data_IF_538877856306
#
_entry.id   IF_538877856306
#
_cell.length_a   1.000
_cell.length_b   1.000
_cell.length_c   1.000
_cell.angle_alpha   90.00
_cell.angle_beta   90.00
_cell.angle_gamma   90.00
#
_symmetry.space_group_name_H-M   'P 1'
#
loop_
_entity.id
_entity.type
_entity.pdbx_description
1 polymer ?
#
# COMPACT_ATOMS: atom_id res chain seq x y z
N UNK A 1 -3.68 14.05 10.76
CA UNK A 1 -5.35 13.99 11.72
C UNK A 1 -5.91 15.07 11.89
N UNK A 2 -6.64 15.12 10.58
CA UNK A 2 -7.74 16.37 10.78
C UNK A 2 -8.98 15.91 10.63
N UNK A 3 -9.39 14.57 10.48
CA UNK A 3 -10.61 14.22 10.57
C UNK A 3 -11.44 14.09 11.89
N UNK A 4 -10.85 13.96 12.95
CA UNK A 4 -11.38 14.20 14.62
C UNK A 4 -12.10 15.45 14.67
N UNK A 5 -12.10 16.75 14.37
CA UNK A 5 -12.34 17.70 14.74
C UNK A 5 -13.33 18.48 13.95
N UNK A 6 -13.57 17.52 12.66
CA UNK A 6 -14.59 18.28 12.09
C UNK A 6 -15.25 17.24 11.40
N UNK A 7 -16.07 16.17 11.62
CA UNK A 7 -16.64 15.41 11.30
C UNK A 7 -16.75 14.37 10.08
N UNK A 8 -15.25 14.72 9.52
CA UNK A 8 -14.84 14.21 8.47
C UNK A 8 -14.50 12.63 8.32
N UNK A 9 -15.32 11.80 7.76
CA UNK A 9 -15.25 10.11 7.67
C UNK A 9 -13.84 10.12 6.47
N UNK A 10 -13.30 9.84 7.28
CA UNK A 10 -11.86 9.31 6.53
C UNK A 10 -12.31 7.93 5.62
N UNK A 11 -13.17 7.35 5.83
CA UNK A 11 -13.80 6.47 4.77
C UNK A 11 -13.65 6.75 3.44
N UNK A 12 -14.46 8.06 3.56
CA UNK A 12 -15.10 8.64 2.32
C UNK A 12 -13.60 8.83 1.27
N UNK A 13 -12.61 9.76 1.99
CA UNK A 13 -11.33 9.73 0.55
C UNK A 13 -11.20 8.62 0.31
N UNK A 14 -10.73 7.33 0.88
CA UNK A 14 -9.89 6.50 0.79
C UNK A 14 -10.44 5.84 0.36
N UNK A 15 -11.95 5.09 0.44
CA UNK A 15 -12.89 4.36 -0.57
C UNK A 15 -12.65 5.12 -1.84
N UNK A 16 -12.97 6.43 -2.10
CA UNK A 16 -13.05 6.64 -3.48
C UNK A 16 -11.72 6.75 -4.42
N UNK A 17 -10.36 6.57 -3.55
CA UNK A 17 -9.33 7.02 -3.99
C UNK A 17 -9.36 5.72 -4.74
N UNK A 18 -9.24 4.81 -3.35
CA UNK A 18 -8.97 3.03 -4.76
C UNK A 18 -9.69 3.03 -5.17
N UNK A 19 -11.13 3.54 -5.33
CA UNK A 19 -11.86 3.26 -6.69
C UNK A 19 -11.31 3.72 -7.63
N UNK A 20 -11.26 5.02 -7.63
CA UNK A 20 -10.70 5.45 -8.95
C UNK A 20 -9.33 4.67 -9.37
N UNK A 21 -8.44 4.04 -8.89
CA UNK A 21 -7.28 3.33 -8.11
C UNK A 21 -7.49 1.93 -9.25
N UNK A 22 -8.62 1.92 -8.68
CA UNK A 22 -9.11 0.43 -9.23
C UNK A 22 -9.97 0.62 -11.00
N UNK A 23 -10.69 1.14 -10.86
CA UNK A 23 -11.01 1.55 -12.64
C UNK A 23 -9.78 1.90 -13.81
N UNK A 24 -9.03 2.50 -12.87
CA UNK A 24 -8.10 2.75 -13.79
C UNK A 24 -6.97 1.21 -13.96
N UNK A 25 -7.16 0.96 -13.46
CA UNK A 25 -5.99 -0.06 -13.26
C UNK A 25 -6.68 -1.71 -13.86
N UNK A 26 -8.01 -1.42 -14.21
CA UNK A 26 -8.78 -2.50 -14.73
C UNK A 26 -8.82 -2.59 -16.32
N UNK A 27 -8.48 -1.02 -16.53
CA UNK A 27 -8.80 -0.79 -18.34
C UNK A 27 -7.46 -1.14 -18.44
N UNK A 28 -5.83 -1.78 -17.89
CA UNK A 28 -4.77 -1.89 -18.36
C UNK A 28 -4.61 -2.75 -19.02
N UNK A 29 -4.54 -2.98 -20.29
CA UNK A 29 -4.09 -4.35 -21.05
C UNK A 29 -2.77 -4.97 -21.24
N UNK A 30 -2.26 -5.77 -20.55
CA UNK A 30 -1.13 -6.40 -20.18
C UNK A 30 -0.23 -6.88 -19.04
N UNK A 31 -1.16 -6.80 -17.89
CA UNK A 31 -1.19 -6.50 -16.37
C UNK A 31 -0.58 -5.80 -15.93
N UNK A 32 -0.41 -5.15 -14.72
CA UNK A 32 -0.17 -4.38 -13.69
C UNK A 32 1.29 -4.16 -13.41
N UNK A 33 1.79 -2.96 -14.35
CA UNK A 33 3.67 -2.46 -14.20
C UNK A 33 3.15 -1.59 -12.91
N UNK A 34 4.71 -0.82 -12.66
CA UNK A 34 4.89 0.13 -11.98
C UNK A 34 4.40 1.62 -12.51
N UNK A 35 4.49 1.50 -13.94
CA UNK A 35 3.72 2.97 -14.71
C UNK A 35 2.52 2.68 -14.66
N UNK A 36 1.64 1.70 -14.19
CA UNK A 36 0.11 1.60 -14.30
C UNK A 36 -0.27 1.65 -13.38
N UNK A 37 0.44 1.68 -11.64
CA UNK A 37 0.27 1.81 -10.56
C UNK A 37 0.98 3.01 -10.41
N UNK A 38 1.93 4.10 -10.80
CA UNK A 38 2.14 5.26 -10.78
C UNK A 38 0.61 6.81 -11.58
N UNK A 39 0.65 6.03 -12.92
CA UNK A 39 -0.62 6.24 -13.15
C UNK A 39 -1.93 6.55 -12.80
N UNK A 40 -2.50 5.25 -12.12
CA UNK A 40 -3.42 4.85 -11.22
C UNK A 40 -3.60 6.31 -10.24
N UNK A 41 -2.89 6.09 -9.05
CA UNK A 41 -2.40 6.69 -8.13
C UNK A 41 -2.34 8.35 -8.31
N UNK A 42 -2.27 8.88 -9.42
CA UNK A 42 -1.79 10.18 -9.96
C UNK A 42 -3.61 10.90 -10.40
N UNK A 43 -4.28 9.41 -11.00
CA UNK A 43 -5.50 10.26 -11.69
C UNK A 43 -6.26 10.01 -10.42
N UNK A 44 -6.39 9.02 -9.34
CA UNK A 44 -6.96 9.19 -8.14
C UNK A 44 -6.61 10.43 -7.19
N UNK A 45 -5.05 10.58 -7.15
CA UNK A 45 -4.90 12.23 -6.44
C UNK A 45 -5.87 13.08 -7.05
N UNK A 46 -5.61 12.70 -8.04
CA UNK A 46 -6.41 14.21 -8.74
C UNK A 46 -7.68 14.09 -8.96
N UNK A 47 -8.38 13.37 -8.40
CA UNK A 47 -9.92 12.87 -9.04
C UNK A 47 -10.84 13.17 -7.88
N UNK A 48 -10.04 12.86 -6.67
CA UNK A 48 -10.61 12.98 -5.18
C UNK A 48 -11.01 14.69 -4.47
N UNK A 49 -11.68 15.04 -4.81
CA UNK A 49 -12.30 16.12 -3.90
C UNK A 49 -12.71 16.05 -2.43
N UNK A 50 -13.13 14.71 -2.07
CA UNK A 50 -13.39 15.36 -0.70
C UNK A 50 -12.42 15.36 0.12
N UNK A 51 -12.60 16.03 1.19
CA UNK A 51 -11.87 15.74 2.64
C UNK A 51 -11.52 14.49 2.82
N UNK A 52 -10.52 14.80 3.25
CA UNK A 52 -9.48 13.79 4.01
C UNK A 52 -8.14 13.00 3.62
N UNK A 53 -7.72 12.19 4.23
CA UNK A 53 -6.07 11.96 4.17
C UNK A 53 -6.41 10.28 3.77
N UNK A 54 -5.31 9.41 3.22
CA UNK A 54 -5.06 8.17 2.85
C UNK A 54 -3.63 7.93 3.23
N UNK A 55 -3.05 6.65 3.71
CA UNK A 55 -1.79 6.20 3.32
C UNK A 55 -2.50 5.12 2.42
N UNK A 56 -1.26 4.67 1.27
CA UNK A 56 -1.77 3.51 0.32
C UNK A 56 -0.74 2.96 -0.04
N UNK A 57 -0.96 1.49 -0.37
CA UNK A 57 0.03 0.20 -0.50
C UNK A 57 -0.58 -0.20 -1.70
N UNK A 58 0.08 -0.32 -2.55
CA UNK A 58 -0.99 -1.22 -3.94
C UNK A 58 0.35 -1.99 -4.47
N UNK A 59 -0.11 -3.33 -4.51
CA UNK A 59 1.03 -4.75 -4.83
C UNK A 59 0.18 -4.90 -6.10
N UNK A 60 1.03 -5.42 -6.83
CA UNK A 60 0.64 -6.29 -8.14
C UNK A 60 1.74 -7.57 -8.48
N UNK A 61 1.28 -8.29 -8.43
CA UNK A 61 1.80 -9.88 -9.09
C UNK A 61 1.84 -10.53 -10.63
N UNK A 62 3.02 -10.07 -11.30
CA UNK A 62 2.58 -10.55 -12.65
C UNK A 62 2.99 -12.23 -12.81
N UNK A 63 2.52 -12.38 -14.02
CA UNK A 63 2.76 -13.94 -14.93
C UNK A 63 4.27 -14.31 -14.79
N UNK A 64 5.10 -13.48 -14.62
CA UNK A 64 6.71 -13.39 -14.28
C UNK A 64 6.83 -13.71 -12.96
N UNK A 65 6.60 -13.76 -12.35
CA UNK A 65 6.55 -13.72 -10.60
C UNK A 65 6.93 -12.60 -9.97
N UNK A 66 6.60 -11.22 -10.51
CA UNK A 66 7.50 -10.02 -10.23
C UNK A 66 6.63 -9.26 -9.59
N UNK A 67 6.90 -9.40 -8.37
CA UNK A 67 5.69 -8.35 -7.25
C UNK A 67 6.43 -6.86 -7.36
N UNK A 68 5.31 -6.09 -8.09
CA UNK A 68 5.57 -4.44 -7.78
C UNK A 68 5.03 -4.00 -7.14
N UNK A 69 5.38 -3.22 -5.57
CA UNK A 69 4.84 -2.64 -4.60
C UNK A 69 4.99 -1.19 -4.50
N UNK A 70 3.73 -0.77 -4.59
CA UNK A 70 3.61 0.92 -4.48
C UNK A 70 3.32 1.27 -3.42
N UNK A 71 3.87 1.80 -2.13
CA UNK A 71 3.55 2.20 -0.87
C UNK A 71 4.33 3.64 -0.87
N UNK A 72 3.02 4.19 0.02
CA UNK A 72 3.44 5.93 0.65
C UNK A 72 2.41 5.40 2.08
N UNK A 73 3.22 5.83 3.42
CA UNK A 73 2.76 5.79 4.35
C UNK A 73 3.18 4.87 5.38
N UNK A 74 2.90 4.50 6.39
CA UNK A 74 3.27 3.78 7.36
C UNK A 74 2.02 2.10 6.65
N UNK A 75 1.60 2.11 6.42
CA UNK A 75 0.84 0.80 5.63
C UNK A 75 2.17 0.03 4.95
N UNK A 76 1.99 -1.22 4.49
CA UNK A 76 3.01 -1.73 3.65
C UNK A 76 2.61 -3.45 3.13
N UNK A 77 3.51 -3.68 2.75
CA UNK A 77 4.00 -5.34 2.16
C UNK A 77 5.15 -6.11 2.37
N UNK A 78 4.50 -7.45 3.23
CA UNK A 78 5.89 -7.98 3.46
C UNK A 78 5.95 -9.79 2.58
N UNK A 79 7.00 -10.21 2.22
CA UNK A 79 7.00 -11.50 1.77
C UNK A 79 7.61 -12.53 2.78
N UNK A 80 6.78 -13.74 3.40
CA UNK A 80 7.38 -14.47 4.11
C UNK A 80 7.34 -15.47 2.76
N UNK A 81 8.64 -16.15 3.30
CA UNK A 81 9.53 -17.66 2.78
C UNK A 81 9.53 -18.32 3.84
N UNK A 82 9.22 -19.39 4.03
CA UNK A 82 9.58 -20.47 4.92
C UNK A 82 9.63 -20.02 6.37
N UNK A 83 8.23 -19.09 6.74
CA UNK A 83 8.58 -19.13 8.19
C UNK A 83 9.43 -17.74 8.43
N UNK A 84 10.48 -17.02 7.43
CA UNK A 84 11.16 -16.30 7.59
C UNK A 84 10.82 -14.69 6.73
N UNK A 85 10.77 -14.09 7.41
CA UNK A 85 10.77 -12.39 6.14
C UNK A 85 11.99 -11.92 5.22
N UNK A 86 11.50 -12.04 3.93
CA UNK A 86 12.71 -12.13 2.91
C UNK A 86 12.22 -10.75 2.42
N UNK A 87 11.05 -9.79 2.43
CA UNK A 87 11.14 -8.55 1.82
C UNK A 87 9.97 -8.07 2.90
N UNK A 88 10.15 -6.47 3.08
CA UNK A 88 9.04 -5.33 3.21
C UNK A 88 9.58 -4.28 3.22
N UNK A 89 8.33 -3.85 2.58
CA UNK A 89 8.16 -2.03 2.69
C UNK A 89 9.22 -1.67 3.78
N UNK A 90 9.39 -0.57 3.32
CA UNK A 90 9.98 1.05 4.89
C UNK A 90 8.57 1.55 4.49
N UNK A 91 8.01 1.53 6.04
CA UNK A 91 7.32 2.87 6.90
C UNK A 91 7.83 4.23 6.86
N UNK A 92 7.27 4.88 5.89
CA UNK A 92 7.73 6.44 5.66
C UNK A 92 6.45 7.38 6.38
N UNK A 93 7.20 7.82 7.69
CA UNK A 93 7.04 8.80 8.33
C UNK A 93 7.56 10.16 8.59
N UNK A 94 7.35 11.30 8.76
CA UNK A 94 7.71 12.77 8.92
C UNK A 94 8.09 12.68 10.53
N UNK A 95 7.65 11.69 11.25
CA UNK A 95 7.49 11.28 12.57
C UNK A 95 6.90 10.73 13.48
N UNK A 96 7.05 10.31 14.33
CA UNK A 96 5.89 9.14 14.78
C UNK A 96 4.33 9.57 15.18
N UNK A 97 4.15 8.63 14.33
CA UNK A 97 2.98 8.43 14.32
C UNK A 97 2.04 9.63 13.24
N UNK A 98 2.70 9.90 12.36
CA UNK A 98 2.38 11.05 11.33
C UNK A 98 3.26 10.42 10.09
N UNK A 99 2.17 9.31 9.07
CA UNK A 99 2.51 9.17 7.67
C UNK A 99 2.58 10.45 6.51
N UNK A 100 3.22 9.67 5.53
CA UNK A 100 3.28 10.19 4.37
C UNK A 100 1.81 9.93 3.81
N UNK A 101 1.12 10.42 3.26
CA UNK A 101 -0.41 10.30 3.17
C UNK A 101 -0.82 10.89 1.87
N UNK A 102 -1.54 10.86 0.53
CA UNK A 102 -2.12 11.79 -0.43
C UNK A 102 -3.46 11.99 0.65
N UNK A 103 -3.63 13.46 0.35
CA UNK A 103 -4.62 14.05 1.37
C UNK A 103 -5.33 15.67 0.38
N UNK A 104 -6.52 15.79 0.71
CA UNK A 104 -7.71 16.60 -0.25
C UNK A 104 -6.65 18.21 -0.14
N UNK A 105 -5.48 18.17 0.74
CA UNK A 105 -4.62 19.52 0.48
C UNK A 105 -3.12 19.00 1.17
N UNK A 106 -2.98 17.85 0.86
CA UNK A 106 -1.73 17.58 0.56
C UNK A 106 -0.85 17.93 0.14
N UNK A 107 0.57 17.84 0.45
CA UNK A 107 1.98 18.41 -0.16
C UNK A 107 2.70 17.18 -0.90
N UNK A 108 2.29 15.88 0.05
CA UNK A 108 2.91 14.63 -0.79
C UNK A 108 2.34 14.20 -2.37
N UNK A 109 3.43 14.20 -3.25
CA UNK A 109 2.78 13.90 -4.51
C UNK A 109 3.21 12.27 -5.20
N UNK A 110 2.56 11.83 -6.28
CA UNK A 110 3.31 10.47 -6.21
C UNK A 110 4.76 10.26 -6.52
N UNK A 111 5.89 11.13 -6.69
CA UNK A 111 6.69 10.83 -6.93
C UNK A 111 7.40 10.94 -5.14
N UNK A 112 6.91 11.22 -4.30
CA UNK A 112 7.01 10.50 -3.11
C UNK A 112 7.42 9.01 -2.56
N UNK A 113 6.57 8.33 -3.74
CA UNK A 113 6.23 7.05 -3.32
C UNK A 113 7.20 6.21 -3.13
N UNK A 114 7.23 5.25 -2.50
CA UNK A 114 8.46 4.11 -2.59
C UNK A 114 8.09 3.11 -3.29
N UNK A 115 9.27 2.45 -4.64
CA UNK A 115 8.60 1.54 -5.48
C UNK A 115 9.40 0.56 -5.32
N UNK A 116 8.97 -0.45 -5.01
CA UNK A 116 9.94 -1.90 -4.85
C UNK A 116 9.27 -3.22 -6.05
N UNK A 117 10.55 -3.87 -6.39
CA UNK A 117 10.55 -4.67 -7.16
C UNK A 117 11.01 -6.00 -6.38
N UNK A 118 10.26 -6.90 -6.40
CA UNK A 118 10.76 -8.43 -5.90
C UNK A 118 10.28 -9.64 -6.56
N UNK A 119 11.10 -10.44 -6.83
CA UNK A 119 11.10 -11.96 -7.34
C UNK A 119 10.58 -12.86 -6.50
N UNK A 120 9.27 -13.27 -6.98
CA UNK A 120 8.67 -14.31 -5.64
C UNK A 120 9.04 -15.51 -6.05
N UNK A 121 9.02 -16.42 -5.42
CA UNK A 121 9.23 -18.13 -5.25
C UNK A 121 7.78 -18.39 -4.86
N UNK A 122 7.51 -19.56 -5.27
CA UNK A 122 6.29 -20.67 -5.55
C UNK A 122 6.08 -20.57 -3.90
N UNK A 123 5.12 -21.09 -3.24
CA UNK A 123 5.02 -20.75 -1.23
C UNK A 123 5.43 -19.70 -1.06
N UNK A 124 5.65 -18.18 -1.53
CA UNK A 124 5.88 -17.22 -0.88
C UNK A 124 4.40 -16.64 -0.32
N UNK A 125 4.14 -15.62 0.59
CA UNK A 125 2.91 -15.66 1.18
C UNK A 125 3.48 -13.68 1.53
N UNK A 126 2.73 -13.24 0.54
CA UNK A 126 2.48 -11.79 0.47
C UNK A 126 1.81 -11.24 1.36
N UNK A 127 2.16 -10.25 2.01
CA UNK A 127 1.03 -10.14 3.47
C UNK A 127 1.27 -8.68 3.07
N UNK A 128 0.11 -7.99 2.89
CA UNK A 128 -0.10 -6.60 2.70
C UNK A 128 -1.39 -5.96 4.15
N UNK A 129 -0.50 -5.01 4.81
CA UNK A 129 -1.78 -4.47 5.88
C UNK A 129 -1.66 -3.31 6.24
N UNK A 130 -2.08 -2.83 6.99
CA UNK A 130 -1.68 -1.25 7.60
C UNK A 130 -1.06 -1.04 8.33
N UNK A 131 -0.58 -0.20 8.97
CA UNK A 131 0.12 0.58 10.40
C UNK A 131 -0.71 -0.53 11.76
N UNK A 132 -2.06 -0.94 11.61
CA UNK A 132 -2.51 -1.38 12.62
C UNK A 132 -2.50 -3.17 13.00
N UNK A 133 -1.88 -3.90 11.59
CA UNK A 133 -1.03 -5.12 12.32
C UNK A 133 0.33 -4.61 12.40
N UNK A 134 1.14 -4.00 11.57
CA UNK A 134 2.56 -3.52 11.22
C UNK A 134 3.28 -3.16 13.19
N UNK A 135 2.09 -2.23 13.83
CA UNK A 135 2.47 -1.49 15.09
C UNK A 135 1.99 -2.97 16.18
N UNK A 136 1.12 -3.95 16.00
CA UNK A 136 1.07 -4.54 17.31
C UNK A 136 2.11 -5.88 17.05
N UNK A 137 2.75 -6.24 15.82
CA UNK A 137 2.68 -7.96 15.71
C UNK A 137 4.52 -7.77 15.35
N UNK A 138 5.06 -8.49 16.12
CA UNK A 138 6.46 -8.57 15.69
C UNK A 138 6.80 -8.98 14.21
N UNK A 139 7.96 -8.82 13.68
CA UNK A 139 8.12 -9.56 12.30
C UNK A 139 8.57 -11.27 12.61
N UNK A 140 8.68 -11.41 13.33
CA UNK A 140 9.02 -13.22 13.73
C UNK A 140 7.64 -13.75 13.89
N UNK A 141 7.09 -13.43 14.94
CA UNK A 141 5.01 -13.41 14.99
C UNK A 141 4.54 -13.40 13.85
N UNK A 142 4.47 -12.30 12.76
CA UNK A 142 3.94 -12.51 11.84
C UNK A 142 4.63 -13.33 10.42
N UNK A 143 6.39 -13.17 10.65
CA UNK A 143 6.14 -14.98 9.59
C UNK A 143 5.57 -16.01 10.45
N UNK A 144 5.60 -16.36 11.50
CA UNK A 144 5.44 -17.94 12.15
C UNK A 144 3.65 -18.06 11.94
N UNK A 145 2.94 -16.97 11.92
CA UNK A 145 1.60 -16.79 11.81
C UNK A 145 1.15 -16.99 10.49
N UNK A 146 1.92 -16.79 9.28
CA UNK A 146 2.06 -16.65 8.02
C UNK A 146 2.36 -18.20 7.24
N UNK A 147 3.44 -18.66 8.06
CA UNK A 147 3.95 -20.44 8.06
C UNK A 147 2.63 -21.25 8.43
N UNK A 148 2.19 -20.77 9.24
CA UNK A 148 1.08 -21.96 9.71
C UNK A 148 0.26 -21.93 8.73
N UNK A 149 -0.62 -20.44 7.91
CA UNK A 149 -1.67 -20.45 7.15
C UNK A 149 -1.20 -21.02 5.79
N UNK A 150 0.07 -21.11 5.62
CA UNK A 150 0.53 -22.22 4.01
C UNK A 150 0.27 -23.42 4.58
N UNK A 151 0.72 -23.98 5.28
CA UNK A 151 0.73 -25.40 5.63
C UNK A 151 -0.68 -26.06 5.44
#
# INVERSE_FOLDING_TARGET
>A
ATSCKHGVDSAVYSNKFMQLVAEELCEAEGGVGASDMLRALQHAHAGVEDLGSATVCLAALTEARTLTVANLGDSGAVVVRKGEVVFATASRQHFFNCPYQFSWDGEEQVADMDLYTFQVEPQDLVVVASDGLFDNIFPSELARMAAAAGA
#
